data_IF_818394646721
#
_entry.id   IF_818394646721
#
_cell.length_a   1.000
_cell.length_b   1.000
_cell.length_c   1.000
_cell.angle_alpha   90.00
_cell.angle_beta   90.00
_cell.angle_gamma   90.00
#
_symmetry.space_group_name_H-M   'P 1'
#
loop_
_entity.id
_entity.type
_entity.pdbx_description
1 polymer ?
#
# COMPACT_ATOMS: atom_id res chain seq x y z
N UNK A 1 88.72 -15.52 9.79
CA UNK A 1 89.18 -14.74 7.76
C UNK A 1 87.89 -14.88 7.40
N UNK A 2 87.51 -13.82 6.86
CA UNK A 2 85.92 -13.50 5.84
C UNK A 2 85.94 -14.49 4.81
N UNK A 3 84.94 -14.27 4.03
CA UNK A 3 83.56 -14.08 4.27
C UNK A 3 83.04 -14.93 2.95
N UNK A 4 81.73 -15.80 2.68
CA UNK A 4 81.46 -16.36 1.71
C UNK A 4 81.04 -15.44 0.74
N UNK A 5 80.80 -16.49 -0.57
CA UNK A 5 79.86 -15.99 -1.21
C UNK A 5 78.73 -16.60 -1.52
N UNK A 6 78.04 -15.30 -1.88
CA UNK A 6 76.47 -15.60 -2.70
C UNK A 6 75.90 -14.38 -3.06
N UNK A 7 75.83 -14.86 -4.68
CA UNK A 7 75.52 -13.85 -5.08
C UNK A 7 75.22 -15.00 -6.95
N UNK A 8 73.79 -14.96 -6.99
CA UNK A 8 74.26 -15.96 -8.73
C UNK A 8 72.68 -17.27 -8.67
N UNK A 9 72.51 -18.06 -7.52
CA UNK A 9 71.78 -18.89 -7.69
C UNK A 9 69.96 -18.05 -7.22
N UNK A 10 69.63 -16.97 -6.89
CA UNK A 10 68.44 -16.74 -6.42
C UNK A 10 67.09 -16.32 -7.35
N UNK A 11 68.03 -16.13 -8.76
CA UNK A 11 66.84 -15.16 -9.92
C UNK A 11 66.33 -16.91 -10.83
N UNK A 12 67.03 -17.92 -10.55
CA UNK A 12 66.41 -19.17 -10.89
C UNK A 12 65.37 -20.41 -10.36
N UNK A 13 65.60 -20.13 -8.70
CA UNK A 13 64.46 -20.46 -7.79
C UNK A 13 63.29 -19.69 -7.47
N UNK A 14 63.29 -18.91 -7.61
CA UNK A 14 62.16 -18.11 -7.63
C UNK A 14 60.98 -18.50 -8.95
N UNK A 15 61.40 -18.38 -10.14
CA UNK A 15 60.47 -18.66 -11.85
C UNK A 15 59.78 -20.22 -11.26
N UNK A 16 61.08 -21.18 -10.94
CA UNK A 16 60.61 -22.75 -10.24
C UNK A 16 59.69 -23.31 -9.22
N UNK A 17 59.98 -22.38 -8.26
CA UNK A 17 58.97 -22.29 -7.38
C UNK A 17 57.77 -21.63 -7.48
N UNK A 18 57.07 -20.64 -8.53
CA UNK A 18 55.73 -19.99 -8.90
C UNK A 18 55.31 -21.11 -9.42
N UNK A 19 55.85 -22.20 -9.81
CA UNK A 19 55.56 -23.42 -11.02
C UNK A 19 55.15 -24.43 -10.26
N UNK A 20 55.55 -24.95 -8.68
CA UNK A 20 55.65 -26.05 -8.18
C UNK A 20 54.49 -25.87 -6.59
N UNK A 21 54.35 -24.00 -6.27
CA UNK A 21 53.53 -24.15 -5.65
C UNK A 21 51.60 -24.50 -5.84
N UNK A 22 51.78 -24.26 -7.73
CA UNK A 22 50.45 -24.55 -8.29
C UNK A 22 50.12 -25.93 -8.10
N UNK A 23 51.12 -27.15 -7.51
CA UNK A 23 51.09 -28.67 -7.53
C UNK A 23 50.68 -28.91 -6.03
N UNK A 24 50.84 -28.50 -5.27
CA UNK A 24 51.18 -28.91 -3.83
C UNK A 24 50.33 -28.48 -2.51
N UNK A 25 49.35 -28.16 -2.72
CA UNK A 25 48.19 -28.16 -1.89
C UNK A 25 46.99 -28.79 -1.70
N UNK A 26 47.39 -30.27 -1.27
CA UNK A 26 46.18 -31.28 -1.46
C UNK A 26 46.65 -31.38 0.15
N UNK A 27 45.92 -31.45 1.42
CA UNK A 27 46.08 -32.06 2.34
C UNK A 27 46.97 -30.78 3.23
N UNK A 28 46.09 -29.11 3.50
CA UNK A 28 46.38 -28.96 4.63
C UNK A 28 45.13 -28.23 5.42
N UNK A 29 44.77 -29.32 6.44
CA UNK A 29 44.06 -28.60 7.10
C UNK A 29 44.52 -26.90 7.96
N UNK A 30 43.42 -26.08 7.02
CA UNK A 30 43.91 -24.97 7.03
C UNK A 30 43.06 -23.80 8.25
N UNK A 31 42.64 -24.98 9.74
CA UNK A 31 42.33 -24.46 10.51
C UNK A 31 42.97 -22.79 10.84
N UNK A 32 42.30 -22.01 10.33
CA UNK A 32 42.41 -20.32 11.01
C UNK A 32 43.82 -19.92 10.53
N UNK A 33 44.02 -19.95 9.06
CA UNK A 33 44.92 -19.75 8.14
C UNK A 33 45.02 -17.93 7.75
N UNK A 34 45.93 -16.87 8.13
CA UNK A 34 45.61 -15.74 7.88
C UNK A 34 46.55 -15.52 7.15
N UNK A 35 46.25 -14.95 5.41
CA UNK A 35 46.70 -14.73 4.19
C UNK A 35 47.17 -12.63 4.13
N UNK A 36 48.49 -12.87 3.45
CA UNK A 36 48.53 -11.67 3.14
C UNK A 36 48.57 -10.97 1.72
N UNK A 37 47.73 -9.63 1.55
CA UNK A 37 47.59 -8.93 0.34
C UNK A 37 48.35 -9.70 -0.91
N UNK A 38 47.24 -9.38 -2.02
CA UNK A 38 47.67 -9.49 -3.71
C UNK A 38 47.40 -11.08 -3.94
N UNK A 39 46.39 -11.91 -3.64
CA UNK A 39 46.38 -13.58 -3.75
C UNK A 39 44.83 -13.71 -3.87
N UNK A 40 44.79 -14.15 -5.58
CA UNK A 40 43.85 -15.11 -5.90
C UNK A 40 43.90 -16.47 -5.05
N UNK A 41 42.87 -16.60 -4.12
CA UNK A 41 42.58 -18.20 -3.61
C UNK A 41 41.69 -18.71 -3.79
N UNK A 42 42.08 -19.70 -4.18
CA UNK A 42 41.58 -21.13 -4.68
C UNK A 42 41.84 -21.99 -4.26
N UNK A 43 40.68 -22.87 -3.99
CA UNK A 43 41.00 -24.31 -2.73
C UNK A 43 39.72 -25.40 -3.52
N UNK A 44 40.44 -26.94 -3.53
CA UNK A 44 39.36 -28.02 -3.19
C UNK A 44 39.71 -28.49 -2.39
N UNK A 45 39.65 -28.03 -0.86
CA UNK A 45 39.76 -28.99 0.66
C UNK A 45 38.58 -28.14 1.26
N UNK A 46 37.95 -28.63 1.80
CA UNK A 46 36.50 -28.44 2.82
C UNK A 46 37.50 -27.66 4.24
N UNK A 47 37.08 -26.54 4.28
CA UNK A 47 37.87 -25.51 5.29
C UNK A 47 37.10 -25.35 6.25
N UNK A 48 37.08 -25.75 7.40
CA UNK A 48 36.57 -26.10 8.55
C UNK A 48 36.58 -24.31 9.13
N UNK A 49 37.08 -23.52 7.88
CA UNK A 49 36.85 -21.92 8.50
C UNK A 49 37.76 -21.19 7.88
N UNK A 50 37.92 -19.98 6.85
CA UNK A 50 39.04 -19.12 6.26
C UNK A 50 38.49 -17.68 7.22
N UNK A 51 40.49 -17.16 7.09
CA UNK A 51 39.75 -15.84 7.71
C UNK A 51 41.09 -14.90 6.80
N UNK A 52 40.62 -14.37 5.64
CA UNK A 52 40.76 -13.40 4.94
C UNK A 52 41.45 -12.05 5.02
N UNK A 53 42.24 -11.68 4.15
CA UNK A 53 41.72 -10.29 4.28
C UNK A 53 43.13 -9.06 3.66
N UNK A 54 42.88 -8.76 2.82
CA UNK A 54 42.62 -7.59 1.60
C UNK A 54 43.31 -8.55 0.73
N UNK A 55 42.59 -10.01 0.38
CA UNK A 55 42.18 -10.45 -0.95
C UNK A 55 41.61 -10.16 -2.11
N UNK A 56 42.07 -10.04 -3.16
CA UNK A 56 41.40 -9.48 -4.52
C UNK A 56 40.27 -10.62 -4.71
N UNK A 57 40.64 -11.81 -4.91
CA UNK A 57 39.57 -12.93 -4.65
C UNK A 57 39.73 -14.20 -3.99
N UNK A 58 38.27 -14.69 -3.48
CA UNK A 58 38.57 -15.73 -2.81
C UNK A 58 37.27 -16.99 -3.74
N UNK A 59 37.42 -18.17 -3.86
CA UNK A 59 36.54 -18.80 -4.48
C UNK A 59 37.08 -20.88 -4.18
N UNK A 60 36.47 -21.20 -3.35
CA UNK A 60 36.11 -22.37 -3.51
C UNK A 60 34.97 -23.26 -3.81
N UNK A 61 35.28 -24.60 -4.34
CA UNK A 61 34.32 -25.54 -4.70
C UNK A 61 33.81 -26.50 -3.64
N UNK A 62 34.29 -26.24 -2.41
CA UNK A 62 33.73 -27.45 -1.43
C UNK A 62 33.08 -26.93 -0.23
N UNK A 63 32.64 -27.26 0.87
CA UNK A 63 31.47 -26.95 1.73
C UNK A 63 32.15 -26.13 3.03
N UNK A 64 32.46 -24.74 3.17
CA UNK A 64 33.24 -24.16 4.30
C UNK A 64 32.11 -24.09 4.96
N UNK A 65 32.68 -24.81 6.60
CA UNK A 65 31.76 -24.28 7.72
C UNK A 65 31.54 -22.89 7.80
N UNK A 66 32.77 -21.91 7.52
CA UNK A 66 32.32 -20.70 7.22
C UNK A 66 33.17 -20.20 6.83
N UNK A 67 33.28 -18.76 6.18
CA UNK A 67 34.45 -17.58 5.97
C UNK A 67 34.26 -15.84 6.45
N UNK A 68 35.40 -16.00 6.66
CA UNK A 68 35.36 -14.44 7.46
C UNK A 68 36.43 -13.57 6.22
N UNK A 69 35.89 -12.67 5.99
CA UNK A 69 36.59 -11.84 4.55
C UNK A 69 36.88 -10.04 4.91
N UNK A 70 37.90 -9.51 5.20
CA UNK A 70 37.70 -8.63 5.32
C UNK A 70 38.65 -7.71 4.14
N UNK A 71 37.71 -6.70 3.06
CA UNK A 71 38.73 -5.57 2.27
C UNK A 71 38.93 -6.49 1.18
N UNK A 72 38.43 -7.57 0.61
CA UNK A 72 38.81 -8.42 -0.54
C UNK A 72 37.70 -7.36 -1.84
N UNK A 73 37.75 -7.86 -2.85
CA UNK A 73 37.34 -7.81 -4.22
C UNK A 73 35.84 -8.68 -4.54
N UNK A 74 36.33 -9.80 -4.42
CA UNK A 74 34.98 -11.37 -4.72
C UNK A 74 35.44 -12.51 -3.75
N UNK A 75 33.99 -13.12 -3.43
CA UNK A 75 33.87 -13.93 -2.77
C UNK A 75 33.10 -14.74 -3.62
N UNK A 76 33.34 -16.20 -3.87
CA UNK A 76 32.74 -16.87 -4.78
C UNK A 76 32.31 -18.29 -4.41
N UNK A 77 31.75 -19.26 -4.36
CA UNK A 77 31.71 -20.54 -3.49
C UNK A 77 30.46 -21.29 -4.50
N UNK A 78 30.66 -22.59 -4.79
CA UNK A 78 29.47 -23.28 -5.69
C UNK A 78 29.65 -24.45 -4.85
N UNK A 79 28.83 -24.35 -3.19
CA UNK A 79 28.86 -25.52 -2.61
C UNK A 79 28.01 -25.13 -0.92
N UNK A 80 27.66 -25.60 -0.52
CA UNK A 80 26.82 -24.97 0.60
C UNK A 80 27.90 -24.32 2.12
N UNK A 81 28.11 -23.24 2.05
CA UNK A 81 28.47 -22.39 2.88
C UNK A 81 27.61 -22.86 4.63
N UNK A 82 28.18 -23.20 5.68
CA UNK A 82 27.25 -22.88 6.92
C UNK A 82 27.52 -21.43 7.12
N UNK A 83 28.05 -20.57 6.70
CA UNK A 83 28.22 -18.72 7.13
C UNK A 83 29.02 -18.42 6.95
N UNK A 84 28.80 -17.23 5.98
CA UNK A 84 30.21 -15.74 6.03
C UNK A 84 29.96 -14.75 6.47
N UNK A 85 30.53 -13.98 6.69
CA UNK A 85 31.04 -12.99 7.36
C UNK A 85 32.03 -11.70 6.65
N UNK A 86 31.70 -11.64 5.68
CA UNK A 86 32.23 -10.25 4.59
C UNK A 86 32.33 -8.60 5.24
N UNK A 87 33.27 -8.03 5.18
CA UNK A 87 33.46 -6.42 5.08
C UNK A 87 33.99 -5.75 4.41
N UNK A 88 33.50 -4.66 3.72
CA UNK A 88 33.77 -3.97 2.73
C UNK A 88 34.33 -4.99 1.42
N UNK A 89 33.63 -5.75 1.20
CA UNK A 89 34.26 -6.71 -0.06
C UNK A 89 33.04 -6.31 -1.10
N UNK A 90 33.53 -6.04 -2.24
CA UNK A 90 32.40 -5.81 -3.55
C UNK A 90 31.02 -6.63 -4.07
N UNK A 91 31.60 -7.93 -4.13
CA UNK A 91 31.06 -8.98 -4.28
C UNK A 91 30.80 -10.10 -3.45
N UNK A 92 29.51 -10.67 -3.46
CA UNK A 92 29.58 -11.87 -2.66
C UNK A 92 28.34 -13.14 -3.86
N UNK A 93 28.65 -14.15 -4.38
CA UNK A 93 28.25 -14.85 -4.58
C UNK A 93 28.09 -16.57 -4.50
N UNK A 94 27.21 -17.03 -4.45
CA UNK A 94 26.83 -18.78 -4.44
C UNK A 94 26.25 -19.21 -5.14
N UNK A 95 26.44 -20.09 -5.93
CA UNK A 95 25.56 -21.39 -6.22
C UNK A 95 24.76 -22.19 -5.88
N UNK A 96 24.75 -22.56 -4.02
CA UNK A 96 23.45 -23.49 -3.03
C UNK A 96 23.48 -22.65 -1.89
N UNK A 97 22.92 -23.64 -1.28
CA UNK A 97 22.17 -23.15 -0.34
C UNK A 97 22.82 -22.21 1.05
N UNK A 98 23.40 -21.48 1.18
CA UNK A 98 23.93 -21.01 2.37
C UNK A 98 22.61 -20.96 3.41
N UNK A 99 23.31 -21.18 4.82
CA UNK A 99 22.96 -21.11 6.04
C UNK A 99 22.75 -19.81 6.48
N UNK A 100 23.95 -18.92 6.27
CA UNK A 100 23.53 -17.67 6.18
C UNK A 100 24.96 -16.51 5.92
N UNK A 101 23.96 -15.51 5.86
CA UNK A 101 25.60 -14.73 5.59
C UNK A 101 25.27 -13.21 6.36
N UNK A 102 26.40 -12.24 6.81
CA UNK A 102 26.51 -11.35 7.10
C UNK A 102 27.38 -10.08 6.36
N UNK A 103 27.11 -8.98 5.50
CA UNK A 103 27.65 -8.56 4.85
C UNK A 103 27.72 -7.13 5.37
N UNK A 104 28.97 -6.55 5.26
CA UNK A 104 29.08 -4.80 5.55
C UNK A 104 29.70 -4.34 4.75
N UNK A 105 29.10 -3.13 4.27
CA UNK A 105 29.68 -2.28 3.28
C UNK A 105 30.57 -2.98 1.77
N UNK A 106 29.55 -3.22 0.93
CA UNK A 106 29.55 -4.66 0.45
C UNK A 106 28.63 -4.25 -0.49
N UNK A 107 29.11 -4.58 -2.12
CA UNK A 107 27.86 -3.97 -2.91
C UNK A 107 27.37 -4.85 -3.40
N UNK A 108 27.49 -6.19 -3.88
CA UNK A 108 26.72 -6.89 -4.30
C UNK A 108 26.54 -8.34 -3.81
N UNK A 109 24.91 -8.61 -3.30
CA UNK A 109 24.80 -10.16 -2.76
C UNK A 109 24.05 -10.88 -3.70
N UNK A 110 24.59 -11.69 -4.27
CA UNK A 110 23.59 -12.70 -5.26
C UNK A 110 23.52 -14.16 -5.03
N UNK A 111 22.61 -14.66 -5.39
CA UNK A 111 22.78 -16.27 -5.10
C UNK A 111 21.58 -16.76 -6.09
N UNK A 112 21.85 -18.19 -6.17
CA UNK A 112 21.20 -18.90 -7.11
C UNK A 112 20.42 -19.72 -6.61
N UNK A 113 20.40 -20.26 -5.35
CA UNK A 113 19.75 -21.09 -4.32
C UNK A 113 19.26 -20.98 -3.24
N UNK A 114 18.65 -21.58 -2.26
CA UNK A 114 17.84 -21.12 -0.90
C UNK A 114 18.66 -20.67 0.19
N UNK A 115 18.80 -19.18 -0.07
CA UNK A 115 19.12 -18.73 1.60
C UNK A 115 18.36 -19.23 2.83
N UNK A 116 18.79 -19.68 4.26
CA UNK A 116 18.02 -19.81 5.15
C UNK A 116 18.44 -18.35 6.30
N UNK A 117 19.21 -17.26 5.67
CA UNK A 117 18.94 -16.00 5.80
C UNK A 117 20.25 -15.43 5.27
N UNK A 118 19.97 -13.68 5.48
CA UNK A 118 20.92 -13.15 5.11
C UNK A 118 20.67 -11.79 5.87
N UNK A 119 22.14 -10.55 5.93
CA UNK A 119 22.36 -9.57 6.69
C UNK A 119 23.16 -8.80 6.02
N UNK A 120 22.43 -7.70 5.50
CA UNK A 120 23.51 -6.77 4.93
C UNK A 120 23.34 -5.43 5.46
N UNK A 121 24.45 -4.76 5.22
CA UNK A 121 24.19 -3.07 5.99
C UNK A 121 25.03 -2.28 4.89
N UNK A 122 24.67 -1.91 4.43
CA UNK A 122 25.36 -0.46 3.49
C UNK A 122 25.89 -1.04 2.24
N UNK A 123 24.64 -2.17 1.85
CA UNK A 123 25.18 -2.85 0.47
C UNK A 123 23.96 -2.49 -0.42
N UNK A 124 24.97 -2.12 -1.35
CA UNK A 124 23.92 -1.75 -2.78
C UNK A 124 22.71 -2.57 -3.17
N UNK A 125 23.11 -4.04 -3.22
CA UNK A 125 21.84 -4.62 -3.80
C UNK A 125 21.95 -6.24 -3.57
N UNK A 126 20.54 -6.55 -2.91
CA UNK A 126 20.41 -8.01 -2.90
C UNK A 126 19.74 -9.30 -3.85
N UNK A 127 20.07 -9.89 -4.31
CA UNK A 127 19.30 -10.73 -5.31
C UNK A 127 19.57 -12.14 -5.07
N UNK A 128 18.44 -13.26 -5.49
CA UNK A 128 18.19 -14.45 -5.26
C UNK A 128 16.94 -15.02 -6.31
N UNK A 129 17.31 -16.07 -6.92
CA UNK A 129 16.46 -16.96 -7.77
C UNK A 129 15.86 -17.64 -7.21
N UNK A 130 15.88 -17.75 -5.80
CA UNK A 130 14.85 -18.77 -5.18
C UNK A 130 14.54 -18.46 -3.57
N UNK A 131 13.65 -18.76 -2.91
CA UNK A 131 12.89 -19.01 -1.84
C UNK A 131 13.70 -18.50 -0.75
N UNK A 132 14.21 -17.41 -0.14
CA UNK A 132 15.33 -17.00 0.84
C UNK A 132 14.13 -17.24 2.27
N UNK A 133 14.51 -18.06 3.44
CA UNK A 133 13.93 -17.96 4.65
C UNK A 133 14.39 -16.88 5.20
N UNK A 134 14.54 -15.71 4.92
CA UNK A 134 14.74 -14.78 5.36
C UNK A 134 15.67 -13.38 5.09
N UNK A 135 15.83 -12.65 4.92
CA UNK A 135 16.51 -11.47 4.77
C UNK A 135 16.55 -9.85 5.61
N UNK A 136 17.50 -9.44 6.07
CA UNK A 136 17.43 -8.31 6.73
C UNK A 136 18.44 -7.52 5.80
N UNK A 137 18.11 -6.12 5.64
CA UNK A 137 18.79 -4.90 4.79
C UNK A 137 19.04 -3.92 5.54
N UNK A 138 19.72 -2.91 5.85
CA UNK A 138 20.00 -1.71 6.53
C UNK A 138 20.71 -0.88 5.36
N UNK A 139 20.15 0.14 5.48
CA UNK A 139 20.52 1.69 4.09
C UNK A 139 21.15 0.47 3.00
N UNK A 140 20.11 -0.24 1.76
CA UNK A 140 20.66 -0.74 1.04
C UNK A 140 19.93 -0.69 -0.44
N UNK A 141 20.29 -0.35 -1.54
CA UNK A 141 19.71 0.60 -2.19
C UNK A 141 18.36 0.02 -2.69
N UNK A 142 18.83 -1.91 -3.23
CA UNK A 142 17.69 -2.80 -3.62
C UNK A 142 17.71 -4.10 -3.44
N UNK A 143 16.78 -4.69 -2.91
CA UNK A 143 16.31 -5.95 -2.87
C UNK A 143 15.14 -6.45 -3.94
N UNK A 144 15.49 -7.69 -4.53
CA UNK A 144 15.31 -8.30 -5.74
C UNK A 144 15.34 -10.06 -5.06
N UNK A 145 14.06 -10.66 -5.26
CA UNK A 145 13.86 -11.86 -5.42
C UNK A 145 12.68 -12.26 -6.75
N UNK A 146 13.34 -13.64 -7.20
CA UNK A 146 12.34 -14.32 -8.16
C UNK A 146 10.87 -15.62 -7.45
N UNK A 147 11.14 -15.76 -6.12
CA UNK A 147 10.25 -16.76 -5.77
C UNK A 147 10.21 -16.40 -4.85
N UNK A 148 9.92 -17.24 -3.78
CA UNK A 148 8.45 -16.62 -2.44
C UNK A 148 9.62 -16.74 -1.06
N UNK A 149 9.93 -15.22 -0.79
CA UNK A 149 10.74 -15.07 0.41
C UNK A 149 9.64 -15.70 1.83
N UNK A 150 9.87 -16.15 2.73
CA UNK A 150 9.35 -16.55 3.88
C UNK A 150 9.29 -14.94 4.58
N UNK A 151 10.56 -14.25 4.43
CA UNK A 151 10.41 -12.87 5.06
C UNK A 151 11.58 -11.82 4.98
N UNK A 152 10.89 -10.71 4.41
CA UNK A 152 11.73 -9.68 4.62
C UNK A 152 12.35 -8.51 5.42
N UNK A 153 12.92 -7.85 5.60
CA UNK A 153 12.89 -6.63 6.65
C UNK A 153 13.84 -5.42 6.07
N UNK A 154 13.49 -4.23 5.25
CA UNK A 154 13.97 -3.81 4.69
C UNK A 154 13.93 -2.30 5.77
N UNK A 155 15.47 -1.16 5.74
CA UNK A 155 15.68 -0.08 6.31
C UNK A 155 15.86 1.01 5.52
N UNK A 156 15.66 2.32 5.31
CA UNK A 156 16.52 2.83 4.51
C UNK A 156 16.99 2.80 3.02
N UNK A 157 16.24 1.51 2.50
CA UNK A 157 16.53 0.98 0.85
C UNK A 157 15.66 2.00 0.04
N UNK A 158 16.15 2.02 -1.28
CA UNK A 158 15.37 2.42 -2.12
C UNK A 158 14.44 1.60 -2.77
N UNK A 159 14.31 0.28 -2.85
CA UNK A 159 13.71 -0.88 -3.91
C UNK A 159 13.35 -2.26 -3.14
N UNK A 160 11.92 -2.64 -2.71
CA UNK A 160 12.01 -4.45 -3.07
C UNK A 160 10.88 -4.65 -4.15
N UNK A 161 11.43 -5.48 -4.44
CA UNK A 161 10.54 -6.27 -5.71
C UNK A 161 11.07 -7.76 -5.59
N UNK A 162 9.95 -8.28 -5.97
CA UNK A 162 9.29 -9.68 -5.97
C UNK A 162 8.57 -10.19 -7.00
N UNK A 163 8.93 -11.50 -7.70
CA UNK A 163 7.70 -11.70 -8.81
C UNK A 163 7.01 -12.73 -8.53
N UNK A 164 7.01 -13.05 -6.88
CA UNK A 164 6.31 -14.67 -6.75
C UNK A 164 5.52 -14.16 -4.80
N UNK A 165 4.65 -14.58 -4.01
CA UNK A 165 3.98 -14.75 -2.73
C UNK A 165 4.80 -14.61 -2.15
N UNK A 166 5.21 -12.87 -1.31
CA UNK A 166 6.35 -13.12 0.63
C UNK A 166 5.02 -13.28 1.11
N UNK A 167 5.63 -14.28 2.18
CA UNK A 167 4.52 -14.50 3.29
C UNK A 167 4.86 -13.36 4.38
N UNK A 168 6.09 -12.47 4.14
CA UNK A 168 5.96 -11.04 5.21
C UNK A 168 6.96 -10.45 4.42
N UNK A 169 6.67 -8.69 4.43
CA UNK A 169 7.63 -8.46 4.42
C UNK A 169 7.76 -6.35 5.21
N UNK A 170 8.55 -6.30 5.70
CA UNK A 170 8.55 -5.15 6.54
C UNK A 170 9.62 -4.25 5.99
N UNK A 171 8.81 -3.06 5.93
CA UNK A 171 9.91 -1.80 5.07
C UNK A 171 9.70 -0.48 6.10
N UNK A 172 10.76 0.23 6.13
CA UNK A 172 10.85 1.45 6.80
C UNK A 172 11.60 2.60 6.31
N UNK A 173 11.49 3.60 5.86
CA UNK A 173 11.71 5.01 4.96
C UNK A 173 12.49 4.52 3.81
N UNK A 174 11.54 3.37 2.77
CA UNK A 174 11.73 2.84 1.93
C UNK A 174 11.27 3.54 0.52
N UNK A 175 11.82 3.50 -0.58
CA UNK A 175 11.23 4.61 -1.46
C UNK A 175 9.56 3.82 -2.19
N UNK A 176 10.28 2.40 -2.62
CA UNK A 176 9.01 1.49 -3.56
C UNK A 176 9.05 0.22 -2.91
N UNK A 177 7.89 -0.35 -2.85
CA UNK A 177 7.38 -1.91 -2.93
C UNK A 177 6.31 -2.36 -3.93
N UNK A 178 7.15 -3.49 -4.62
CA UNK A 178 6.55 -3.76 -5.73
C UNK A 178 6.83 -5.58 -5.81
N UNK A 179 5.22 -5.81 -5.78
CA UNK A 179 5.44 -7.70 -5.81
C UNK A 179 4.11 -7.88 -7.66
N UNK A 180 4.87 -8.85 -7.98
CA UNK A 180 3.89 -9.52 -8.92
C UNK A 180 2.27 -10.17 -8.16
N UNK A 181 2.24 -10.95 -7.29
CA UNK A 181 1.73 -11.66 -7.11
C UNK A 181 1.09 -11.31 -5.66
N UNK A 182 0.50 -12.64 -5.00
CA UNK A 182 -0.50 -12.08 -3.73
C UNK A 182 0.47 -12.01 -1.96
N UNK A 183 0.69 -11.03 -1.94
CA UNK A 183 1.74 -11.27 0.02
C UNK A 183 0.60 -10.98 0.71
N UNK A 184 1.33 -12.33 1.76
CA UNK A 184 0.58 -12.84 2.54
C UNK A 184 0.39 -11.17 3.52
N UNK A 185 1.09 -10.76 3.68
CA UNK A 185 1.03 -9.28 4.32
C UNK A 185 2.15 -7.99 4.10
N UNK A 186 1.97 -6.98 4.30
CA UNK A 186 3.21 -6.20 4.16
C UNK A 186 3.11 -4.61 4.92
N UNK A 187 4.23 -4.24 5.23
CA UNK A 187 4.32 -3.27 6.20
C UNK A 187 4.91 -2.19 6.12
N UNK A 188 4.72 -0.92 5.37
CA UNK A 188 5.30 -0.15 4.80
C UNK A 188 5.06 1.78 5.60
N UNK A 189 6.14 1.89 5.77
CA UNK A 189 6.38 2.88 6.79
C UNK A 189 6.80 3.87 6.08
N UNK A 190 6.75 5.46 5.99
CA UNK A 190 7.39 6.51 5.07
C UNK A 190 8.07 5.81 4.18
N UNK A 191 7.28 5.42 3.14
CA UNK A 191 7.76 5.37 1.99
C UNK A 191 7.04 6.14 0.60
N UNK A 192 7.32 6.17 -0.81
CA UNK A 192 6.89 6.64 -1.62
C UNK A 192 5.69 6.48 -2.27
N UNK A 193 6.31 4.63 -2.97
CA UNK A 193 4.97 3.87 -3.88
C UNK A 193 5.28 2.59 -2.87
N UNK A 194 3.58 1.38 -3.01
CA UNK A 194 3.15 0.19 -2.80
C UNK A 194 2.72 0.14 -3.98
N UNK A 195 3.14 -1.06 -4.88
CA UNK A 195 2.12 -1.46 -5.57
C UNK A 195 2.33 -3.27 -5.71
N UNK A 196 1.16 -3.49 -5.97
CA UNK A 196 0.83 -4.63 -6.58
C UNK A 196 -0.11 -5.24 -7.16
N UNK A 197 0.49 -6.51 -8.06
CA UNK A 197 -0.62 -6.75 -9.14
C UNK A 197 -1.96 -7.51 -9.10
N UNK A 198 -1.76 -8.38 -7.70
CA UNK A 198 -2.72 -9.47 -7.14
C UNK A 198 -3.25 -9.17 -5.98
N UNK A 199 -3.76 -10.34 -4.74
CA UNK A 199 -4.73 -9.92 -3.96
C UNK A 199 -3.58 -9.81 -2.31
N UNK A 200 -3.46 -9.33 -2.09
CA UNK A 200 -2.48 -8.66 -0.85
C UNK A 200 -3.62 -9.49 0.36
N UNK A 201 -3.55 -10.26 1.17
CA UNK A 201 -3.87 -10.63 2.61
C UNK A 201 -3.99 -9.75 3.57
N UNK A 202 -3.07 -8.67 3.41
CA UNK A 202 -3.30 -7.72 4.51
C UNK A 202 -2.28 -6.57 4.10
N UNK A 203 -2.57 -5.55 4.32
CA UNK A 203 -1.00 -4.08 3.92
C UNK A 203 -1.42 -3.50 5.22
N UNK A 204 -0.21 -2.75 5.90
CA UNK A 204 -0.25 -1.74 6.65
C UNK A 204 0.64 -0.80 6.13
N UNK A 205 0.27 0.55 6.00
CA UNK A 205 0.51 1.32 5.50
C UNK A 205 0.51 2.47 6.04
N UNK A 206 1.83 3.54 6.42
CA UNK A 206 1.64 4.37 7.01
C UNK A 206 2.90 6.15 6.51
N UNK A 207 2.05 6.75 6.31
CA UNK A 207 3.15 7.96 5.22
C UNK A 207 3.40 7.58 4.01
N UNK A 208 2.30 6.79 3.19
CA UNK A 208 3.42 5.91 2.11
C UNK A 208 2.54 7.47 0.87
N UNK A 209 2.91 7.93 -0.01
CA UNK A 209 2.75 8.84 -1.20
C UNK A 209 1.39 7.69 -1.93
N UNK A 210 1.90 7.01 -2.20
CA UNK A 210 0.67 5.64 -3.52
C UNK A 210 0.88 4.65 -2.93
N UNK A 211 -0.42 4.08 -2.88
CA UNK A 211 -0.73 2.80 -3.07
C UNK A 211 -1.49 2.59 -4.72
N UNK A 212 -1.15 1.71 -4.80
CA UNK A 212 -1.91 0.89 -6.14
C UNK A 212 -1.65 -0.54 -6.39
N UNK A 213 -2.99 -1.03 -6.27
CA UNK A 213 -3.32 -2.77 -6.40
C UNK A 213 -4.51 -2.81 -7.84
N UNK A 214 -3.73 -4.12 -8.67
CA UNK A 214 -4.97 -4.50 -9.54
C UNK A 214 -6.00 -5.75 -9.20
N UNK A 215 -5.74 -6.18 -7.97
CA UNK A 215 -6.85 -7.17 -7.65
C UNK A 215 -7.47 -6.52 -6.23
N UNK A 216 -8.56 -7.49 -5.80
CA UNK A 216 -9.09 -7.26 -4.22
C UNK A 216 -8.20 -7.87 -2.79
N UNK A 217 -7.64 -6.68 -2.68
CA UNK A 217 -6.61 -6.67 -1.30
C UNK A 217 -7.80 -6.92 0.17
N UNK A 218 -7.45 -8.13 1.02
CA UNK A 218 -7.97 -8.96 1.61
C UNK A 218 -7.90 -7.62 3.14
N UNK A 219 -8.00 -6.46 2.90
CA UNK A 219 -7.68 -5.68 4.25
C UNK A 219 -6.82 -4.62 4.23
N UNK A 220 -6.85 -3.43 3.60
CA UNK A 220 -6.18 -2.45 3.48
C UNK A 220 -5.98 -1.55 4.66
N UNK A 221 -4.92 -1.04 5.60
CA UNK A 221 -4.97 0.00 6.65
C UNK A 221 -4.17 1.27 5.92
N UNK A 222 -4.35 1.82 4.92
CA UNK A 222 -4.06 3.03 4.77
C UNK A 222 -3.97 4.48 5.99
N UNK A 223 -2.78 4.72 6.27
CA UNK A 223 -2.93 5.66 7.27
C UNK A 223 -1.61 7.22 6.74
N UNK A 224 -1.91 8.24 6.64
CA UNK A 224 -1.55 9.48 5.91
C UNK A 224 -0.81 9.59 4.73
N UNK A 225 -1.63 8.90 3.85
CA UNK A 225 -0.93 8.70 2.05
C UNK A 225 -1.73 9.78 1.41
N UNK A 226 -1.10 10.03 0.33
CA UNK A 226 -1.88 10.82 -0.54
C UNK A 226 -2.81 10.56 -1.82
N UNK A 227 -2.25 9.71 -2.34
CA UNK A 227 -3.28 8.68 -3.24
C UNK A 227 -3.67 6.56 -2.60
N UNK A 228 -4.96 6.96 -2.80
CA UNK A 228 -4.70 5.11 -3.24
C UNK A 228 -5.88 4.85 -4.16
N UNK A 229 -5.47 4.16 -4.85
CA UNK A 229 -6.27 3.32 -6.22
C UNK A 229 -6.19 1.52 -6.26
N UNK A 230 -7.39 1.40 -6.61
CA UNK A 230 -7.57 -0.15 -6.41
C UNK A 230 -8.44 -0.24 -8.15
N UNK A 231 -8.03 -1.81 -8.82
CA UNK A 231 -8.94 -1.92 -9.57
C UNK A 231 -10.21 -2.67 -9.52
N UNK A 232 -10.12 -3.35 -8.36
CA UNK A 232 -11.20 -4.63 -8.29
C UNK A 232 -11.62 -4.41 -6.71
N UNK A 233 -12.57 -5.24 -6.16
CA UNK A 233 -13.23 -5.30 -5.09
C UNK A 233 -12.51 -5.60 -3.15
N UNK A 234 -12.25 -4.08 -2.82
CA UNK A 234 -11.35 -4.40 -1.41
C UNK A 234 -12.66 -5.00 -0.27
N UNK A 235 -11.71 -6.34 0.05
CA UNK A 235 -12.65 -6.49 1.33
C UNK A 235 -12.20 -5.95 2.42
N UNK A 236 -12.88 -4.43 3.03
CA UNK A 236 -12.93 -4.01 3.67
C UNK A 236 -11.56 -3.13 3.80
N UNK A 237 -11.33 -2.04 3.71
CA UNK A 237 -10.23 -0.91 3.74
C UNK A 237 -10.78 0.36 4.45
N UNK A 238 -9.74 0.58 5.50
CA UNK A 238 -9.79 1.30 6.53
C UNK A 238 -8.61 2.19 6.17
N UNK A 239 -9.42 4.05 5.53
CA UNK A 239 -8.40 4.78 5.39
C UNK A 239 -8.55 6.14 6.34
N UNK A 240 -7.26 6.42 6.65
CA UNK A 240 -6.95 7.58 7.91
C UNK A 240 -6.62 8.72 7.34
N UNK A 241 -6.62 9.93 7.04
CA UNK A 241 -5.83 11.06 6.55
C UNK A 241 -5.45 11.17 5.29
N UNK A 242 -6.30 10.29 4.09
CA UNK A 242 -5.36 9.94 2.98
C UNK A 242 -6.36 10.95 1.95
N UNK A 243 -5.53 11.12 0.98
CA UNK A 243 -5.70 12.24 -0.06
C UNK A 243 -6.88 12.37 -1.14
N UNK A 244 -7.03 10.79 -1.59
CA UNK A 244 -7.79 10.64 -2.61
C UNK A 244 -7.60 9.30 -2.67
N UNK A 245 -8.97 8.71 -2.90
CA UNK A 245 -9.01 7.02 -2.76
C UNK A 245 -10.15 6.83 -3.88
N UNK A 246 -9.92 6.31 -5.15
CA UNK A 246 -10.23 5.89 -6.29
C UNK A 246 -10.60 3.88 -6.29
N UNK A 247 -11.42 3.87 -6.69
CA UNK A 247 -11.86 2.15 -7.03
C UNK A 247 -12.76 2.08 -8.48
N UNK A 248 -12.48 0.71 -9.60
CA UNK A 248 -13.23 0.47 -10.44
C UNK A 248 -14.16 -0.05 -10.03
N UNK A 249 -14.29 -0.72 -8.90
CA UNK A 249 -15.38 -2.35 -8.85
C UNK A 249 -15.72 -1.80 -7.03
N UNK A 250 -17.14 -2.73 -6.46
CA UNK A 250 -17.73 -2.99 -5.50
C UNK A 250 -17.17 -3.12 -3.90
N UNK A 251 -16.47 -2.18 -3.45
CA UNK A 251 -16.03 -2.38 -2.13
C UNK A 251 -16.67 -2.86 -0.90
N UNK A 252 -15.91 -3.95 -0.59
CA UNK A 252 -17.22 -4.49 0.68
C UNK A 252 -16.93 -3.73 1.67
N UNK A 253 -17.50 -2.72 2.15
CA UNK A 253 -17.28 -1.97 3.58
C UNK A 253 -15.93 -0.74 3.09
N UNK A 254 -16.09 0.46 3.20
CA UNK A 254 -14.80 0.96 2.97
C UNK A 254 -15.03 2.24 4.31
N UNK A 255 -14.42 2.40 5.41
CA UNK A 255 -14.19 3.46 6.30
C UNK A 255 -12.91 4.22 5.65
N UNK A 256 -13.68 6.05 5.92
CA UNK A 256 -12.69 6.87 5.45
C UNK A 256 -12.91 7.58 6.29
N UNK A 257 -11.92 8.73 7.05
CA UNK A 257 -11.50 9.32 7.79
C UNK A 257 -10.18 10.87 7.95
N UNK A 258 -11.32 12.03 7.50
CA UNK A 258 -10.23 12.85 7.14
C UNK A 258 -9.55 12.52 6.07
N UNK A 259 -10.09 12.36 4.90
CA UNK A 259 -9.56 12.09 3.63
C UNK A 259 -10.51 13.32 2.37
N UNK A 260 -9.69 13.87 1.40
CA UNK A 260 -9.94 14.70 0.72
C UNK A 260 -11.16 14.37 -0.50
N UNK A 261 -10.67 13.08 -1.06
CA UNK A 261 -11.56 12.62 -2.17
C UNK A 261 -11.95 11.03 -2.03
N UNK A 262 -13.13 10.36 -2.34
CA UNK A 262 -13.76 9.35 -2.48
C UNK A 262 -14.28 9.06 -4.01
N UNK A 263 -13.93 8.65 -4.75
CA UNK A 263 -14.62 7.81 -6.19
C UNK A 263 -14.57 6.88 -6.44
N UNK A 264 -15.65 6.08 -6.74
CA UNK A 264 -16.74 4.63 -7.51
C UNK A 264 -16.92 4.78 -8.46
N UNK A 265 -16.56 4.05 -9.43
CA UNK A 265 -17.22 3.49 -10.35
C UNK A 265 -18.42 2.31 -10.23
N UNK A 266 -18.57 1.54 -9.26
CA UNK A 266 -19.18 1.16 -9.39
C UNK A 266 -20.32 0.76 -7.54
N UNK A 267 -21.36 -0.40 -6.96
CA UNK A 267 -22.10 -0.26 -5.95
C UNK A 267 -21.24 -0.68 -5.27
N UNK A 268 -20.91 0.37 -4.42
CA UNK A 268 -20.45 -0.30 -2.67
C UNK A 268 -21.22 -0.59 -1.71
N UNK A 269 -21.12 -1.99 -1.13
CA UNK A 269 -22.23 -2.02 -0.12
C UNK A 269 -22.29 -1.72 1.01
N UNK A 270 -20.86 -0.68 0.98
CA UNK A 270 -21.29 0.31 2.25
C UNK A 270 -20.32 0.88 2.42
N UNK A 271 -20.22 2.44 2.36
CA UNK A 271 -19.27 3.69 2.58
C UNK A 271 -19.52 4.48 3.73
N UNK A 272 -18.49 4.57 4.74
CA UNK A 272 -18.64 5.54 6.13
C UNK A 272 -17.39 6.56 6.17
N UNK A 273 -17.53 7.42 5.22
CA UNK A 273 -16.77 8.72 5.20
C UNK A 273 -16.82 9.55 5.77
N UNK A 274 -15.92 9.94 6.90
CA UNK A 274 -15.98 10.82 8.14
C UNK A 274 -15.35 11.92 7.90
N UNK A 275 -15.19 13.30 7.94
CA UNK A 275 -14.31 14.73 7.49
C UNK A 275 -14.01 14.70 6.00
N UNK A 276 -14.06 14.83 5.28
CA UNK A 276 -14.05 14.48 3.76
C UNK A 276 -14.57 15.57 2.72
N UNK A 277 -13.80 16.04 2.05
CA UNK A 277 -14.69 17.07 1.42
C UNK A 277 -15.22 16.51 0.30
N UNK A 278 -15.14 15.60 -0.28
CA UNK A 278 -16.37 14.75 -1.70
C UNK A 278 -16.20 13.20 -1.81
N UNK A 279 -17.56 12.66 -2.19
CA UNK A 279 -17.19 11.68 -2.62
C UNK A 279 -18.39 11.57 -3.39
N UNK A 280 -18.29 10.80 -4.91
CA UNK A 280 -18.43 10.42 -5.75
C UNK A 280 -18.68 8.74 -6.36
N UNK A 281 -19.72 8.63 -6.66
CA UNK A 281 -20.08 7.27 -7.39
C UNK A 281 -21.17 7.36 -8.29
N UNK A 282 -20.78 6.17 -9.48
CA UNK A 282 -21.49 6.09 -10.63
C UNK A 282 -22.80 5.57 -10.53
N UNK A 283 -22.68 4.44 -9.71
CA UNK A 283 -23.72 3.53 -9.53
C UNK A 283 -24.32 3.19 -8.64
N UNK A 284 -25.02 2.64 -7.73
CA UNK A 284 -26.23 2.60 -6.97
C UNK A 284 -25.82 1.88 -5.26
N UNK A 285 -24.83 2.98 -4.71
CA UNK A 285 -24.56 2.38 -3.32
C UNK A 285 -25.87 1.76 -1.92
N UNK A 286 -25.51 0.80 -1.82
CA UNK A 286 -26.83 -0.04 -0.77
C UNK A 286 -26.60 0.73 0.62
N UNK A 287 -25.65 1.60 0.48
CA UNK A 287 -25.97 2.37 1.93
C UNK A 287 -24.47 3.26 2.21
N UNK A 288 -24.72 4.60 1.83
CA UNK A 288 -23.68 5.65 2.73
C UNK A 288 -24.03 6.44 3.89
N UNK A 289 -22.99 6.12 4.65
CA UNK A 289 -22.81 7.25 5.87
C UNK A 289 -21.99 8.26 6.11
N UNK A 290 -22.55 9.52 5.46
CA UNK A 290 -21.14 10.62 5.71
C UNK A 290 -21.70 11.52 6.87
N UNK A 291 -20.78 12.09 7.44
CA UNK A 291 -20.48 12.94 8.50
C UNK A 291 -19.46 13.60 8.33
N UNK A 292 -19.60 15.45 8.07
CA UNK A 292 -19.01 16.22 8.21
C UNK A 292 -17.88 16.80 7.09
N UNK A 293 -18.56 16.05 5.85
CA UNK A 293 -18.03 16.14 4.92
C UNK A 293 -18.82 17.58 3.82
N UNK A 294 -18.01 17.90 2.61
CA UNK A 294 -18.68 19.09 1.94
C UNK A 294 -19.78 18.63 0.78
N UNK A 295 -19.43 18.12 -0.06
CA UNK A 295 -20.05 17.45 -1.14
C UNK A 295 -20.45 15.64 -1.42
N UNK A 296 -21.27 15.31 -1.32
CA UNK A 296 -22.10 13.98 -1.77
C UNK A 296 -22.85 14.12 -3.14
N UNK A 297 -22.46 13.00 -4.15
CA UNK A 297 -22.98 13.13 -5.41
C UNK A 297 -22.96 11.87 -6.11
N UNK A 298 -24.04 11.20 -6.82
CA UNK A 298 -24.47 9.78 -7.00
C UNK A 298 -24.88 10.33 -8.46
N UNK A 299 -24.54 9.51 -9.91
CA UNK A 299 -25.28 9.44 -10.67
C UNK A 299 -26.47 8.51 -11.02
N UNK A 300 -26.57 7.71 -9.94
CA UNK A 300 -27.60 6.73 -9.86
C UNK A 300 -28.56 6.54 -8.53
N UNK A 301 -29.43 5.23 -8.65
CA UNK A 301 -30.17 4.78 -7.41
C UNK A 301 -29.69 4.36 -5.57
N UNK A 302 -29.27 5.56 -5.22
CA UNK A 302 -29.11 5.24 -3.53
C UNK A 302 -30.01 4.05 -3.02
N UNK A 303 -30.04 2.93 -2.38
CA UNK A 303 -30.92 2.21 -1.33
C UNK A 303 -31.04 3.40 0.07
N UNK A 304 -29.91 4.17 0.07
CA UNK A 304 -30.20 4.82 1.71
C UNK A 304 -28.73 5.37 1.61
N UNK A 305 -29.35 6.84 1.89
CA UNK A 305 -28.10 7.93 2.40
C UNK A 305 -28.46 8.55 3.46
N UNK A 306 -27.58 8.47 4.46
CA UNK A 306 -27.28 9.26 5.96
C UNK A 306 -26.39 10.58 5.93
N UNK A 307 -26.62 12.00 5.67
CA UNK A 307 -25.49 12.68 6.04
C UNK A 307 -25.95 13.48 7.02
N UNK A 308 -24.78 14.15 7.70
CA UNK A 308 -24.96 14.48 8.77
C UNK A 308 -23.52 15.75 9.02
N UNK A 309 -23.89 17.17 8.69
CA UNK A 309 -23.17 18.23 8.63
C UNK A 309 -22.49 18.49 7.33
N UNK A 310 -23.20 18.13 6.39
CA UNK A 310 -22.73 18.11 4.84
C UNK A 310 -22.94 19.28 4.01
N UNK A 311 -22.44 20.00 3.31
CA UNK A 311 -22.80 21.05 2.55
C UNK A 311 -24.42 20.83 1.64
N UNK A 312 -23.43 19.67 0.51
CA UNK A 312 -24.25 19.22 -0.89
C UNK A 312 -24.59 17.99 -0.55
N UNK A 313 -25.56 17.65 -0.70
CA UNK A 313 -26.38 16.30 -1.32
C UNK A 313 -26.95 16.74 -3.00
N UNK A 314 -26.55 15.53 -4.08
CA UNK A 314 -26.49 15.58 -5.33
C UNK A 314 -27.35 14.07 -5.94
N UNK A 315 -28.00 14.09 -6.13
CA UNK A 315 -28.61 12.63 -7.31
C UNK A 315 -29.25 12.68 -8.89
N UNK A 316 -28.86 12.56 -9.55
CA UNK A 316 -29.63 12.37 -10.80
C UNK A 316 -30.59 11.30 -11.16
N UNK A 317 -30.53 10.73 -9.92
CA UNK A 317 -31.76 9.41 -10.17
C UNK A 317 -32.82 9.23 -8.63
N UNK A 318 -33.26 7.78 -8.35
CA UNK A 318 -34.66 7.82 -7.11
C UNK A 318 -34.18 7.13 -6.09
N UNK A 319 -33.61 8.08 -5.21
CA UNK A 319 -32.76 7.83 -4.06
C UNK A 319 -34.11 7.00 -3.16
N UNK A 320 -33.97 5.47 -3.03
CA UNK A 320 -35.00 5.15 -1.97
C UNK A 320 -35.82 5.89 -0.58
N UNK A 321 -34.33 6.43 -0.30
CA UNK A 321 -34.11 6.89 1.00
C UNK A 321 -32.62 7.69 1.86
N UNK A 322 -33.42 8.88 1.77
CA UNK A 322 -31.97 10.19 2.20
C UNK A 322 -32.74 10.79 3.73
N UNK A 323 -31.46 10.92 4.64
CA UNK A 323 -31.85 11.68 6.13
C UNK A 323 -30.15 12.57 5.95
N UNK A 324 -30.95 13.91 5.72
CA UNK A 324 -29.93 14.87 6.02
C UNK A 324 -30.11 15.27 7.38
N UNK A 325 -29.32 16.27 7.72
CA UNK A 325 -29.26 16.83 9.25
C UNK A 325 -28.07 18.17 8.82
N UNK A 326 -28.44 19.21 8.79
CA UNK A 326 -27.59 20.56 9.61
C UNK A 326 -26.56 20.48 7.92
N UNK A 327 -27.00 19.95 6.60
CA UNK A 327 -26.59 20.77 5.79
C UNK A 327 -27.20 21.32 4.68
N UNK A 328 -26.61 22.00 3.56
CA UNK A 328 -26.85 23.42 2.80
C UNK A 328 -28.00 22.84 1.53
N UNK A 329 -27.46 22.32 1.23
CA UNK A 329 -28.39 21.73 -0.40
C UNK A 329 -28.69 20.38 -0.40
N UNK A 330 -30.23 20.09 -0.90
CA UNK A 330 -30.73 18.94 -1.48
C UNK A 330 -31.03 18.85 -2.79
N UNK A 331 -30.40 18.29 -3.79
CA UNK A 331 -31.24 18.40 -5.40
C UNK A 331 -30.53 16.82 -5.36
N UNK A 332 -32.45 17.18 -6.17
CA UNK A 332 -32.50 15.67 -6.96
C UNK A 332 -33.16 15.49 -8.39
N UNK A 333 -32.71 15.10 -9.38
CA UNK A 333 -33.32 15.63 -10.58
C UNK A 333 -34.54 14.41 -10.78
N UNK A 334 -35.13 12.92 -10.10
CA UNK A 334 -36.14 12.49 -10.12
C UNK A 334 -36.87 12.00 -8.84
N UNK A 335 -37.36 11.17 -8.70
CA UNK A 335 -38.75 10.70 -7.81
C UNK A 335 -38.41 10.07 -6.39
N UNK A 336 -37.49 10.88 -5.17
CA UNK A 336 -36.77 10.03 -4.15
C UNK A 336 -38.53 9.69 -3.60
N UNK A 337 -38.46 8.18 -2.86
CA UNK A 337 -38.82 7.11 -2.32
C UNK A 337 -39.81 7.83 -0.92
N UNK A 338 -38.55 8.44 -0.24
CA UNK A 338 -38.73 8.97 1.17
C UNK A 338 -37.47 9.95 1.38
N UNK A 339 -37.30 11.23 1.77
CA UNK A 339 -36.11 12.04 2.44
C UNK A 339 -37.09 12.36 3.80
N UNK A 340 -35.64 12.90 4.55
CA UNK A 340 -36.00 13.04 6.07
C UNK A 340 -34.49 14.32 6.19
N UNK A 341 -35.06 15.66 5.60
CA UNK A 341 -34.36 17.19 6.21
C UNK A 341 -34.61 17.59 7.45
N UNK A 342 -33.40 17.97 8.11
CA UNK A 342 -33.57 18.59 9.33
C UNK A 342 -32.41 19.95 9.56
N UNK A 343 -32.80 20.74 9.86
CA UNK A 343 -32.60 22.34 9.29
C UNK A 343 -30.66 22.58 8.45
N UNK A 344 -31.59 21.80 7.12
CA UNK A 344 -31.13 22.33 6.01
C UNK A 344 -31.16 23.73 5.16
N UNK A 345 -30.59 23.70 4.54
CA UNK A 345 -31.24 25.85 3.73
C UNK A 345 -31.73 25.11 2.38
N UNK A 346 -31.60 24.22 1.68
CA UNK A 346 -32.26 23.79 0.49
C UNK A 346 -32.76 22.95 0.16
N UNK A 347 -33.96 22.53 -0.35
CA UNK A 347 -34.01 21.14 -1.07
C UNK A 347 -35.14 21.43 -1.79
N UNK A 348 -34.36 20.92 -3.49
CA UNK A 348 -35.35 20.95 -4.88
C UNK A 348 -35.19 19.41 -5.58
N UNK A 349 -35.96 19.40 -6.23
CA UNK A 349 -36.59 17.91 -6.78
C UNK A 349 -37.44 18.70 -7.81
N UNK A 350 -36.74 18.12 -9.57
CA UNK A 350 -37.55 18.65 -10.68
C UNK A 350 -38.95 17.31 -10.91
N UNK A 351 -39.11 16.28 -10.25
CA UNK A 351 -39.54 15.84 -9.93
C UNK A 351 -40.89 15.03 -9.08
N UNK A 352 -41.20 14.04 -8.77
CA UNK A 352 -42.33 13.82 -7.56
C UNK A 352 -42.05 12.72 -6.31
N UNK A 353 -41.62 13.78 -5.11
CA UNK A 353 -41.57 12.86 -4.31
C UNK A 353 -42.10 12.18 -3.49
N UNK A 354 -42.14 11.00 -3.52
CA UNK A 354 -43.01 10.41 -2.19
C UNK A 354 -42.69 10.08 -0.75
N UNK A 355 -42.92 11.58 -0.25
CA UNK A 355 -42.73 11.76 0.95
C UNK A 355 -41.67 11.78 1.74
N UNK A 356 -41.82 13.45 1.72
CA UNK A 356 -40.17 14.21 2.49
C UNK A 356 -40.47 14.77 3.87
N UNK A 357 -40.35 14.42 5.10
CA UNK A 357 -40.23 15.19 6.35
C UNK A 357 -39.49 16.29 6.42
N UNK A 358 -39.17 17.32 6.02
CA UNK A 358 -38.57 18.75 6.64
C UNK A 358 -38.68 19.70 7.66
N UNK A 359 -37.89 19.85 8.35
CA UNK A 359 -37.80 20.56 9.24
C UNK A 359 -36.98 21.77 10.26
N UNK A 360 -37.24 22.84 9.92
CA UNK A 360 -36.24 24.09 10.00
C UNK A 360 -35.47 24.45 8.75
N UNK A 361 -35.99 24.03 7.84
CA UNK A 361 -35.40 24.27 6.37
C UNK A 361 -36.18 25.27 5.66
N UNK A 362 -35.23 26.31 4.89
CA UNK A 362 -35.12 27.95 4.49
C UNK A 362 -36.25 27.90 3.25
N UNK A 363 -35.90 26.95 2.45
CA UNK A 363 -36.36 26.72 1.39
C UNK A 363 -37.05 25.52 0.70
N UNK A 364 -37.97 25.19 0.19
CA UNK A 364 -38.20 23.73 -1.03
C UNK A 364 -39.26 24.36 -2.04
N UNK A 365 -38.39 23.59 -3.21
CA UNK A 365 -38.46 23.93 -4.69
C UNK A 365 -39.24 22.40 -5.04
N UNK A 366 -39.89 21.98 -5.77
CA UNK A 366 -40.72 21.14 -6.53
C UNK A 366 -40.97 21.28 -7.82
N UNK A 367 -41.02 20.36 -8.99
CA UNK A 367 -41.55 20.63 -10.52
C UNK A 367 -43.03 20.70 -10.42
N UNK A 368 -43.00 19.06 -9.81
CA UNK A 368 -44.13 18.25 -9.57
C UNK A 368 -44.99 17.98 -8.74
N UNK A 369 -45.79 17.19 -8.49
CA UNK A 369 -47.20 16.56 -7.30
C UNK A 369 -46.20 16.38 -6.36
N UNK A 370 -46.07 16.61 -5.13
CA UNK A 370 -45.40 15.83 -4.01
C UNK A 370 -46.89 15.18 -3.65
N UNK A 371 -46.10 13.96 -2.98
CA UNK A 371 -47.04 12.60 -2.00
C UNK A 371 -46.83 13.01 -0.95
N UNK A 372 -47.58 13.55 0.49
CA UNK A 372 -47.36 13.08 1.19
C UNK A 372 -46.31 13.88 2.01
N UNK A 373 -45.98 15.11 1.84
CA UNK A 373 -44.51 16.19 2.38
C UNK A 373 -45.14 16.57 3.80
N UNK A 374 -44.21 16.83 4.70
CA UNK A 374 -44.53 17.29 5.95
C UNK A 374 -43.72 18.08 6.55
N UNK A 375 -44.29 19.67 6.22
CA UNK A 375 -43.00 20.70 6.07
C UNK A 375 -43.26 21.65 7.96
N UNK A 376 -42.38 21.56 8.17
CA UNK A 376 -42.56 21.95 9.61
C UNK A 376 -41.30 22.99 10.11
N UNK A 377 -41.55 24.58 10.60
CA UNK A 377 -41.05 25.60 10.71
C UNK A 377 -40.07 26.05 9.62
N UNK A 378 -40.22 25.94 8.16
CA UNK A 378 -39.69 26.41 6.91
C UNK A 378 -40.37 27.23 6.45
N UNK A 379 -38.92 27.70 5.79
CA UNK A 379 -39.07 29.40 5.25
C UNK A 379 -40.37 29.18 4.04
N UNK A 380 -39.86 29.03 3.10
CA UNK A 380 -40.46 29.47 1.71
C UNK A 380 -41.24 28.13 0.52
N UNK A 381 -42.11 27.79 0.63
CA UNK A 381 -42.62 26.45 -0.17
C UNK A 381 -43.15 26.98 -1.61
N UNK A 382 -42.19 26.24 -2.54
CA UNK A 382 -42.78 26.67 -3.86
C UNK A 382 -42.92 25.22 -4.95
N UNK A 383 -44.08 24.95 -5.38
CA UNK A 383 -44.50 23.66 -6.33
C UNK A 383 -45.17 23.90 -7.56
N UNK A 384 -44.93 23.75 -8.89
CA UNK A 384 -45.56 23.91 -9.98
C UNK A 384 -47.06 23.38 -9.81
N UNK A 385 -46.97 22.60 -9.73
CA UNK A 385 -48.40 21.35 -9.44
C UNK A 385 -49.01 21.15 -8.21
N UNK A 386 -49.77 20.68 -7.56
CA UNK A 386 -50.96 20.08 -6.99
C UNK A 386 -50.42 19.47 -5.78
N UNK A 387 -49.92 19.74 -5.30
CA UNK A 387 -48.85 18.53 -3.90
C UNK A 387 -50.48 17.70 -3.15
N UNK A 388 -49.97 16.56 -2.88
CA UNK A 388 -51.50 15.01 -2.45
C UNK A 388 -50.77 15.11 -0.51
N UNK A 389 -51.79 16.07 0.02
CA UNK A 389 -51.67 15.33 1.50
C UNK A 389 -50.90 15.89 1.88
N UNK A 390 -50.04 17.32 1.59
CA UNK A 390 -48.66 17.92 2.41
C UNK A 390 -49.48 18.86 3.49
N UNK A 391 -48.87 18.16 4.66
CA UNK A 391 -49.00 19.30 5.84
C UNK A 391 -48.07 20.01 6.16
N UNK A 392 -48.50 21.35 6.28
CA UNK A 392 -47.55 22.78 6.49
C UNK A 392 -48.17 23.41 7.97
N UNK A 393 -46.62 23.12 8.65
CA UNK A 393 -46.91 24.19 9.86
C UNK A 393 -45.88 24.70 10.07
N UNK A 394 -46.30 25.82 10.43
CA UNK A 394 -45.36 27.14 10.46
C UNK A 394 -44.47 27.97 9.43
N UNK A 395 -44.96 27.83 8.54
CA UNK A 395 -43.93 28.03 7.52
C UNK A 395 -44.37 29.67 7.18
N UNK A 396 -43.35 30.40 6.55
CA UNK A 396 -43.64 31.54 6.49
C UNK A 396 -44.48 31.72 4.90
N UNK A 397 -44.03 31.27 3.38
CA UNK A 397 -44.86 31.92 2.59
C UNK A 397 -44.92 30.34 1.92
N UNK A 398 -46.12 30.25 0.69
CA UNK A 398 -46.44 29.34 -0.27
C UNK A 398 -46.77 29.76 -0.93
N UNK A 399 -46.55 29.23 -1.97
CA UNK A 399 -46.37 29.18 -4.09
C UNK A 399 -46.57 28.02 -4.32
N UNK A 400 -47.67 28.16 -5.50
CA UNK A 400 -48.10 26.88 -6.31
C UNK A 400 -48.72 27.81 -7.49
N UNK A 401 -48.53 27.27 -8.83
CA UNK A 401 -49.27 27.44 -10.18
C UNK A 401 -50.71 27.03 -10.67
N UNK A 402 -50.79 25.81 -9.54
CA UNK A 402 -52.21 25.32 -9.56
C UNK A 402 -52.88 25.42 -7.77
N UNK A 403 -54.12 24.62 -8.02
CA UNK A 403 -55.32 24.39 -6.87
C UNK A 403 -55.35 22.91 -5.97
N UNK A 404 -54.33 23.54 -4.40
CA UNK A 404 -54.06 22.15 -4.24
C UNK A 404 -55.29 21.25 -3.62
N UNK A 405 -54.86 20.35 -3.54
CA UNK A 405 -55.57 18.65 -2.88
C UNK A 405 -54.98 18.72 -1.68
N UNK A 406 -56.00 18.78 -0.85
CA UNK A 406 -55.51 17.93 0.70
C UNK A 406 -54.23 18.68 1.02
N UNK A 407 -54.33 19.95 1.26
CA UNK A 407 -52.81 21.07 1.49
C UNK A 407 -53.53 21.14 3.09
N UNK A 408 -52.93 20.76 4.07
CA UNK A 408 -53.47 21.31 5.42
C UNK A 408 -52.43 22.29 6.02
N UNK A 409 -52.74 23.37 5.92
CA UNK A 409 -51.72 24.93 6.58
C UNK A 409 -52.55 24.97 7.75
N UNK A 410 -51.65 24.55 9.08
CA UNK A 410 -51.61 25.19 10.21
C UNK A 410 -50.84 25.76 10.66
N UNK A 411 -50.65 27.71 10.46
CA UNK A 411 -50.36 28.17 11.15
C UNK A 411 -50.80 28.62 12.21
N UNK A 412 -49.99 28.09 13.63
CA UNK A 412 -50.00 28.94 14.77
C UNK A 412 -49.89 29.84 15.09
N UNK A 413 -51.09 31.05 14.38
CA UNK A 413 -50.69 32.43 14.65
C UNK A 413 -51.57 32.50 16.28
N UNK A 414 -50.89 32.90 17.68
CA UNK A 414 -51.34 33.54 18.73
C UNK A 414 -49.96 34.26 19.54
#
# INVERSE_FOLDING_TARGET
>A
MWLRAICGGAIWIAAEAEKQMDKTMGKLNLEGAVFPKDYEYSTNDDPMGAVLTNDDEYSTNDDPMGAVLASGDKYSTNDDPMGAVLTNDDEYSTNDDPMGAVLTNDDEYSINDDPMGAVLTNGDEYSTNDDPMGAVLTNGDEYSTNDDPMGAVLTNGDEYSTNDDPMGAVLTNDDEYSTNDDPMGAVLTNGDEYSTNDDPMGAVLANVDEYSTNDDPMGAVPTNGDEYSTNDDPMGAVLTNDGEYSTNDDPMGAVLANGDEYSTNDDPMGAVPTNGDEYSTNDDPMGAVLANGDEYSTNDDPMGAVLANDDEYSTNDDPMGAVLANGDEYSTNDDPMGAVLTNDDEYSTNDDPMGAVLTNDDEYSTNDDPMGAVLTNDGEYSTNDDPMGAVLANGDEYSTNDDPMGAALTNDDE
#
